data_IF_280730034213
#
_entry.id   IF_280730034213
#
_cell.length_a   1.000
_cell.length_b   1.000
_cell.length_c   1.000
_cell.angle_alpha   90.00
_cell.angle_beta   90.00
_cell.angle_gamma   90.00
#
_symmetry.space_group_name_H-M   'P 1'
#
loop_
_entity.id
_entity.type
_entity.pdbx_description
1 polymer ?
#
# COMPACT_ATOMS: atom_id res chain seq x y z
N UNK A 1 22.22 7.13 18.22
CA UNK A 1 21.32 6.76 17.12
C UNK A 1 21.94 6.42 16.03
N UNK A 2 21.27 5.99 15.17
CA UNK A 2 21.17 5.16 13.85
C UNK A 2 20.73 6.43 12.93
N UNK A 3 21.42 6.68 12.13
CA UNK A 3 21.66 8.09 11.50
C UNK A 3 20.33 7.39 10.11
N UNK A 4 19.90 6.83 10.15
CA UNK A 4 19.18 5.70 9.10
C UNK A 4 17.82 6.60 9.37
N UNK A 5 17.43 7.07 7.83
CA UNK A 5 15.76 7.74 7.96
C UNK A 5 14.89 6.39 8.08
N UNK A 6 13.99 6.07 8.73
CA UNK A 6 12.77 5.45 8.74
C UNK A 6 11.71 5.79 7.43
N UNK A 7 11.46 5.01 6.69
CA UNK A 7 10.44 5.06 5.40
C UNK A 7 9.45 4.63 6.28
N UNK A 8 8.05 4.61 6.54
CA UNK A 8 7.02 3.88 6.62
C UNK A 8 5.85 3.57 5.25
N UNK A 9 5.22 2.43 5.11
CA UNK A 9 4.15 2.15 4.32
C UNK A 9 3.37 2.07 4.95
N UNK A 10 1.96 2.58 5.42
CA UNK A 10 0.62 1.98 6.18
C UNK A 10 -0.41 1.48 5.18
N UNK A 11 -0.86 0.61 5.15
CA UNK A 11 -1.42 0.16 4.28
C UNK A 11 -3.09 0.04 5.28
N UNK A 12 -4.26 0.88 4.17
CA UNK A 12 -5.68 1.18 4.63
C UNK A 12 -6.49 1.07 4.07
N UNK A 13 -7.56 0.33 4.39
CA UNK A 13 -8.62 0.35 4.33
C UNK A 13 -9.86 1.03 4.42
N UNK A 14 -11.09 0.90 4.29
CA UNK A 14 -11.79 2.34 3.90
C UNK A 14 -12.51 2.75 5.22
N UNK A 15 -12.18 1.59 6.53
CA UNK A 15 -12.74 1.92 8.11
C UNK A 15 -12.09 2.52 8.52
N UNK A 16 -12.62 3.27 9.85
CA UNK A 16 -12.12 3.90 10.65
C UNK A 16 -11.09 3.96 11.55
N UNK A 17 -10.76 2.31 11.49
CA UNK A 17 -10.07 2.04 12.80
C UNK A 17 -8.54 1.74 12.38
N UNK A 18 -8.36 2.01 10.76
CA UNK A 18 -7.11 1.84 10.01
C UNK A 18 -6.05 3.00 10.14
N UNK A 19 -7.49 4.31 10.32
CA UNK A 19 -6.88 6.02 10.53
C UNK A 19 -6.44 6.09 12.13
N UNK A 20 -7.33 5.33 13.08
CA UNK A 20 -6.97 5.33 14.41
C UNK A 20 -5.50 4.60 14.92
N UNK A 21 -5.91 3.55 14.22
CA UNK A 21 -4.35 2.75 14.42
C UNK A 21 -3.06 3.55 13.49
N UNK A 22 -3.51 4.21 12.84
CA UNK A 22 -2.33 5.21 12.09
C UNK A 22 -2.13 6.39 12.99
N UNK A 23 -3.14 7.06 13.47
CA UNK A 23 -2.37 7.63 14.09
C UNK A 23 -1.79 7.11 15.56
N UNK A 24 -1.91 6.50 16.27
CA UNK A 24 -1.50 5.28 17.06
C UNK A 24 -0.39 5.21 16.60
N UNK A 25 0.39 5.05 16.12
CA UNK A 25 1.80 4.78 14.95
C UNK A 25 2.46 6.07 15.19
N UNK A 26 1.66 7.30 14.57
CA UNK A 26 2.24 8.03 14.27
C UNK A 26 2.95 8.87 15.79
N UNK A 27 1.95 8.80 17.01
CA UNK A 27 2.56 9.15 18.22
C UNK A 27 3.40 8.52 18.56
N UNK A 28 3.61 7.26 18.17
CA UNK A 28 4.91 6.27 19.08
C UNK A 28 6.27 6.10 18.32
N UNK A 29 6.06 6.78 17.01
CA UNK A 29 7.16 6.65 16.03
C UNK A 29 6.97 8.58 15.16
N UNK A 30 6.72 8.95 15.80
CA UNK A 30 6.88 10.59 15.34
C UNK A 30 7.99 11.13 14.45
N UNK A 31 9.42 10.20 14.12
CA UNK A 31 10.50 10.30 13.68
C UNK A 31 10.37 9.44 11.79
N UNK A 32 9.24 8.86 11.97
CA UNK A 32 9.26 7.96 10.64
C UNK A 32 8.63 8.79 9.70
N UNK A 33 9.17 8.93 8.40
CA UNK A 33 8.53 9.12 7.47
C UNK A 33 7.52 8.50 7.16
N UNK A 34 6.39 8.51 6.79
CA UNK A 34 5.06 7.98 7.03
C UNK A 34 4.21 8.39 5.60
N UNK A 35 4.04 7.27 5.17
CA UNK A 35 3.44 7.11 3.75
C UNK A 35 2.50 6.26 3.77
N UNK A 36 1.02 6.62 2.72
CA UNK A 36 -0.51 5.94 3.51
C UNK A 36 -0.74 5.13 1.94
N UNK A 37 -0.63 3.62 1.99
CA UNK A 37 -0.82 3.36 0.88
C UNK A 37 -2.41 2.88 0.95
N UNK A 38 -3.70 3.60 0.15
CA UNK A 38 -4.61 3.29 -0.48
C UNK A 38 -4.58 1.91 -0.95
N UNK A 39 -5.74 0.93 -0.29
CA UNK A 39 -5.69 -0.50 -1.22
C UNK A 39 -6.44 -0.31 -2.13
N UNK A 40 -6.06 -0.39 -3.09
CA UNK A 40 -7.47 -0.51 -4.25
C UNK A 40 -8.80 -1.55 -4.40
N UNK A 41 -8.06 -2.60 -4.14
CA UNK A 41 -8.98 -3.65 -3.71
C UNK A 41 -10.34 -3.25 -2.45
N UNK A 42 -10.24 -2.09 -1.80
CA UNK A 42 -11.66 -1.78 -1.18
C UNK A 42 -11.89 -0.28 -2.05
N UNK A 43 -11.34 0.05 -3.20
CA UNK A 43 -12.11 1.08 -3.87
C UNK A 43 -11.04 1.76 -4.55
N UNK A 44 -11.89 2.91 -5.27
CA UNK A 44 -11.28 3.87 -5.72
C UNK A 44 -9.90 4.88 -4.74
N UNK A 45 -9.55 5.67 -4.65
CA UNK A 45 -8.89 6.74 -3.90
C UNK A 45 -10.22 7.46 -3.13
N UNK A 46 -10.89 8.00 -4.01
CA UNK A 46 -12.32 8.51 -3.48
C UNK A 46 -13.30 8.00 -2.44
N UNK A 47 -13.03 6.46 -2.08
CA UNK A 47 -13.85 5.85 -1.55
C UNK A 47 -12.95 5.86 -0.33
N UNK A 48 -12.09 6.12 -0.13
CA UNK A 48 -11.30 6.64 1.53
C UNK A 48 -11.33 7.62 2.17
N UNK A 49 -12.95 8.47 2.45
CA UNK A 49 -13.84 9.56 2.39
C UNK A 49 -13.06 9.74 4.25
N UNK A 50 -13.34 8.63 5.06
CA UNK A 50 -12.89 8.28 6.33
C UNK A 50 -11.29 8.97 6.29
N UNK A 51 -10.63 8.98 5.43
CA UNK A 51 -9.10 9.15 5.31
C UNK A 51 -8.81 10.12 5.01
N UNK A 52 -9.57 10.51 3.66
CA UNK A 52 -9.16 11.79 2.74
C UNK A 52 -9.45 12.76 3.81
N UNK A 53 -10.64 12.64 4.52
CA UNK A 53 -11.18 14.26 5.48
C UNK A 53 -10.29 14.23 6.79
N UNK A 54 -9.59 13.09 6.79
CA UNK A 54 -8.33 13.48 8.49
C UNK A 54 -8.02 14.11 8.47
N UNK A 55 -8.10 14.22 9.93
CA UNK A 55 -6.93 15.50 10.30
C UNK A 55 -5.64 14.92 10.41
N UNK A 56 -5.43 12.99 10.38
CA UNK A 56 -4.32 12.15 10.35
C UNK A 56 -3.90 12.60 9.17
N UNK A 57 -4.33 12.68 8.24
CA UNK A 57 -4.05 13.18 6.61
C UNK A 57 -3.25 14.56 6.08
N UNK A 58 -3.86 15.20 6.80
CA UNK A 58 -3.06 16.89 6.88
C UNK A 58 -1.95 16.91 7.51
N UNK A 59 -1.70 16.19 8.82
CA UNK A 59 -0.63 15.77 9.44
C UNK A 59 0.64 15.32 9.05
N UNK A 60 0.01 14.06 8.16
CA UNK A 60 1.16 13.07 7.58
C UNK A 60 1.30 13.76 5.97
N UNK A 61 0.96 14.76 5.74
CA UNK A 61 1.03 15.61 4.65
C UNK A 61 1.70 16.66 5.03
N UNK A 62 2.27 17.21 6.04
CA UNK A 62 2.83 17.98 6.87
C UNK A 62 4.17 17.96 7.17
N UNK A 63 4.25 16.40 7.26
CA UNK A 63 5.26 15.98 7.50
C UNK A 63 6.42 15.02 6.13
N UNK A 64 6.16 16.00 5.12
CA UNK A 64 6.11 15.56 3.93
C UNK A 64 5.81 13.58 3.55
N UNK A 65 4.89 13.09 4.03
CA UNK A 65 4.57 11.74 3.79
C UNK A 65 3.51 11.65 3.06
N UNK A 66 3.27 10.74 1.72
CA UNK A 66 2.51 11.06 0.59
C UNK A 66 1.11 9.86 0.89
N UNK A 67 0.36 10.21 0.01
CA UNK A 67 -1.19 9.48 0.34
C UNK A 67 -0.96 8.37 -1.32
N UNK A 68 -0.46 7.54 -1.33
CA UNK A 68 -0.44 6.63 -2.47
C UNK A 68 -1.94 5.60 -2.88
N UNK A 69 -1.88 5.59 -3.79
CA UNK A 69 -2.78 4.02 -4.55
C UNK A 69 -2.24 2.75 -4.38
N UNK A 70 -2.02 2.06 -3.82
CA UNK A 70 -1.87 0.64 -3.70
C UNK A 70 -2.70 -0.72 -5.17
N UNK A 71 -2.45 -0.72 -5.87
CA UNK A 71 -3.35 -1.14 -6.93
C UNK A 71 -3.27 -2.77 -6.82
N UNK A 72 -4.74 -3.00 -6.79
CA UNK A 72 -5.22 -4.32 -7.02
C UNK A 72 -5.05 -5.20 -8.04
N UNK A 73 -4.80 -6.28 -7.62
CA UNK A 73 -4.32 -7.81 -8.66
C UNK A 73 -5.78 -8.44 -8.30
N UNK A 74 -6.00 -8.48 -9.52
CA UNK A 74 -7.21 -9.58 -10.01
C UNK A 74 -7.42 -10.74 -9.10
N UNK A 75 -8.68 -11.00 -8.88
CA UNK A 75 -9.15 -11.78 -7.95
C UNK A 75 -8.92 -13.12 -8.43
N UNK A 76 -8.64 -13.67 -9.40
CA UNK A 76 -8.23 -14.99 -10.13
C UNK A 76 -6.74 -14.95 -9.82
N UNK A 77 -5.86 -13.96 -9.54
CA UNK A 77 -4.47 -14.11 -9.41
C UNK A 77 -4.75 -14.20 -7.75
N UNK A 78 -4.60 -13.14 -7.18
CA UNK A 78 -4.67 -13.02 -5.33
C UNK A 78 -5.06 -14.65 -4.76
N UNK A 79 -5.94 -15.39 -5.57
CA UNK A 79 -6.62 -16.59 -4.76
C UNK A 79 -5.50 -17.31 -5.37
N UNK A 80 -4.56 -17.40 -6.71
CA UNK A 80 -3.79 -18.39 -6.88
C UNK A 80 -2.48 -18.42 -5.87
N UNK A 81 -2.51 -16.75 -5.62
CA UNK A 81 -0.90 -17.04 -4.98
C UNK A 81 -1.55 -17.67 -3.48
N UNK A 82 -2.69 -16.84 -3.05
CA UNK A 82 -2.99 -17.52 -1.47
C UNK A 82 -3.11 -18.56 -1.13
N UNK A 83 -3.72 -19.41 -1.79
CA UNK A 83 -4.10 -21.09 -2.40
C UNK A 83 -2.68 -22.07 -2.57
N UNK A 84 -2.00 -21.97 -3.64
CA UNK A 84 -0.70 -22.57 -3.83
C UNK A 84 0.50 -22.03 -2.81
N UNK A 85 0.17 -20.91 -2.44
CA UNK A 85 1.26 -19.96 -1.17
C UNK A 85 2.32 -19.69 -1.60
N UNK A 86 2.23 -19.22 -3.37
CA UNK A 86 3.39 -19.27 -4.60
C UNK A 86 3.61 -18.10 -3.84
N UNK A 87 5.52 -17.67 -3.94
CA UNK A 87 6.31 -16.41 -4.17
C UNK A 87 5.65 -15.44 -5.35
N UNK A 88 5.72 -14.64 -5.36
CA UNK A 88 5.40 -13.52 -6.91
C UNK A 88 6.36 -13.85 -8.19
N UNK A 89 7.31 -13.89 -7.80
CA UNK A 89 8.44 -15.13 -8.48
C UNK A 89 8.46 -16.35 -9.29
N UNK A 90 8.04 -17.46 -8.05
CA UNK A 90 7.40 -18.32 -8.77
C UNK A 90 5.80 -18.31 -9.69
N UNK A 91 5.27 -17.43 -9.22
CA UNK A 91 3.64 -17.64 -9.87
C UNK A 91 4.10 -16.64 -11.39
N UNK A 92 5.17 -15.79 -11.32
CA UNK A 92 5.37 -15.00 -12.70
C UNK A 92 6.02 -16.32 -14.17
N UNK A 93 6.09 -17.95 -13.12
CA UNK A 93 6.94 -18.48 -14.25
C UNK A 93 5.08 -19.55 -14.31
N UNK A 94 4.82 -20.13 -13.46
CA UNK A 94 4.16 -21.11 -13.33
C UNK A 94 2.50 -20.69 -13.73
N UNK A 95 2.24 -19.60 -13.16
CA UNK A 95 1.11 -19.19 -13.83
C UNK A 95 0.33 -19.65 -15.23
N UNK A 96 -0.80 -19.82 -15.38
CA UNK A 96 -1.16 -19.78 -16.85
C UNK A 96 -1.09 -18.49 -17.53
N UNK A 97 -0.80 -18.20 -19.03
CA UNK A 97 -0.36 -17.02 -19.03
C UNK A 97 -1.04 -15.66 -18.86
N UNK A 98 -2.55 -15.97 -18.79
CA UNK A 98 -3.16 -14.95 -18.53
C UNK A 98 -3.35 -14.16 -17.36
N UNK A 99 -2.99 -15.11 -16.30
CA UNK A 99 -2.61 -15.06 -14.90
C UNK A 99 -1.44 -14.24 -14.47
N UNK A 100 -0.27 -14.72 -15.45
CA UNK A 100 0.92 -14.08 -15.69
C UNK A 100 1.31 -12.44 -15.87
N UNK A 101 0.03 -12.36 -17.11
CA UNK A 101 0.30 -10.94 -17.70
C UNK A 101 -0.46 -10.04 -16.52
N UNK A 102 -1.66 -10.56 -15.89
CA UNK A 102 -2.06 -9.70 -15.04
C UNK A 102 -1.23 -9.44 -13.65
N UNK A 103 -0.38 -10.34 -13.34
CA UNK A 103 0.05 -10.70 -12.11
C UNK A 103 1.89 -9.62 -12.61
N UNK A 104 2.21 -9.14 -13.81
CA UNK A 104 3.08 -8.29 -14.19
C UNK A 104 2.76 -6.89 -14.34
N UNK A 105 1.37 -6.79 -15.45
CA UNK A 105 0.58 -5.52 -15.11
C UNK A 105 0.80 -4.78 -13.50
N UNK A 106 0.05 -5.91 -12.25
CA UNK A 106 0.24 -5.09 -10.79
C UNK A 106 1.54 -4.78 -10.70
N UNK A 107 2.34 -5.96 -11.00
CA UNK A 107 4.26 -5.95 -10.03
C UNK A 107 5.15 -4.39 -11.15
N UNK A 108 4.43 -4.05 -12.10
CA UNK A 108 4.74 -2.66 -12.80
C UNK A 108 4.13 -1.76 -11.99
N UNK A 109 2.85 -1.27 -11.91
CA UNK A 109 1.80 -0.26 -10.99
C UNK A 109 2.57 -0.31 -9.58
N UNK A 110 2.80 -1.46 -9.08
CA UNK A 110 3.14 -1.04 -7.50
C UNK A 110 4.65 -1.14 -7.88
N UNK A 111 5.16 -1.10 -9.01
CA UNK A 111 6.51 -0.30 -8.98
C UNK A 111 6.69 0.92 -8.85
N UNK A 112 5.70 1.46 -10.01
CA UNK A 112 5.49 2.85 -10.18
C UNK A 112 5.26 3.18 -8.49
N UNK A 113 4.31 3.05 -7.87
CA UNK A 113 3.74 3.75 -6.69
C UNK A 113 5.29 3.76 -5.66
N UNK A 114 6.06 2.71 -5.72
CA UNK A 114 6.96 2.81 -4.91
C UNK A 114 8.19 3.75 -5.42
N UNK A 115 8.76 4.04 -6.96
CA UNK A 115 9.41 4.72 -7.01
C UNK A 115 8.82 6.45 -6.97
N UNK A 116 7.69 7.04 -6.08
CA UNK A 116 7.27 8.07 -5.52
C UNK A 116 7.69 7.96 -3.76
N UNK A 117 8.20 7.00 -3.46
CA UNK A 117 8.48 6.70 -2.19
C UNK A 117 9.89 6.59 -1.43
N UNK A 118 10.82 5.22 -2.33
CA UNK A 118 12.06 4.69 -2.46
C UNK A 118 12.74 6.01 -2.77
N UNK A 119 13.40 5.95 -1.64
CA UNK A 119 15.05 7.47 -1.65
C UNK A 119 16.00 6.42 -1.74
#
# INVERSE_FOLDING_TARGET
>A
MLKRKLITLWVINRQRDCVELLRNFLEQIPESKTNVLMNSYFGNKEKFETYNNSQTKKYIEKLCGKSLVFPEVADRVADQLYIKRMTIEKASEDLPIGNRIELMRWRAEVKKMFEEVVE
#
